data_IF_387040413185
#
_entry.id   IF_387040413185
#
_cell.length_a   1.000
_cell.length_b   1.000
_cell.length_c   1.000
_cell.angle_alpha   90.00
_cell.angle_beta   90.00
_cell.angle_gamma   90.00
#
_symmetry.space_group_name_H-M   'P 1'
#
loop_
_entity.id
_entity.type
_entity.pdbx_description
1 polymer ?
#
# COMPACT_ATOMS: atom_id res chain seq x y z
N UNK A 1 -0.69 4.11 -8.26
CA UNK A 1 -1.60 4.45 -7.00
C UNK A 1 -2.80 4.00 -6.80
N UNK A 2 -3.51 3.65 -5.91
CA UNK A 2 -4.80 3.45 -6.06
C UNK A 2 -5.11 3.13 -4.62
N UNK A 3 -6.13 4.42 -3.94
CA UNK A 3 -6.68 4.28 -2.83
C UNK A 3 -8.00 3.56 -2.87
N UNK A 4 -7.93 2.70 -2.10
CA UNK A 4 -9.09 1.80 -1.68
C UNK A 4 -9.29 2.23 -0.28
N UNK A 5 -9.08 2.87 0.44
CA UNK A 5 -9.60 3.30 1.92
C UNK A 5 -11.13 3.70 1.36
N UNK A 6 -11.58 3.43 0.93
CA UNK A 6 -13.72 3.22 0.49
C UNK A 6 -14.06 4.22 1.84
N UNK A 7 -13.74 4.03 2.95
CA UNK A 7 -14.68 4.44 3.78
C UNK A 7 -14.14 6.00 4.43
N UNK A 8 -12.85 6.27 4.03
CA UNK A 8 -12.26 7.13 4.31
C UNK A 8 -11.03 7.30 3.95
N UNK A 9 -11.16 8.05 2.50
CA UNK A 9 -10.48 8.40 1.05
C UNK A 9 -9.35 9.88 1.51
N UNK A 10 -8.18 9.44 1.92
CA UNK A 10 -7.60 10.66 1.90
C UNK A 10 -6.22 11.34 1.27
N UNK A 11 -5.62 10.27 0.17
CA UNK A 11 -4.60 10.38 -0.72
C UNK A 11 -4.86 11.65 -1.60
N UNK A 12 -5.89 12.08 -1.78
CA UNK A 12 -6.51 13.13 -2.90
C UNK A 12 -6.09 14.55 -2.25
N UNK A 13 -6.09 14.39 -1.00
CA UNK A 13 -6.09 15.59 -0.31
C UNK A 13 -4.71 15.83 -0.12
N UNK A 14 -3.83 14.71 0.14
CA UNK A 14 -2.35 14.81 0.69
C UNK A 14 -1.73 15.37 -1.32
N UNK A 15 -2.05 14.75 -2.64
CA UNK A 15 -1.83 15.33 -3.55
C UNK A 15 -2.64 16.27 -3.91
N UNK A 16 -2.89 17.51 -3.20
CA UNK A 16 -3.68 18.40 -3.19
C UNK A 16 -5.00 18.37 -4.46
N UNK A 17 -5.53 17.70 -4.80
CA UNK A 17 -6.46 17.34 -5.58
C UNK A 17 -7.94 17.57 -5.32
N UNK A 18 -8.60 18.52 -5.52
CA UNK A 18 -10.01 19.07 -4.93
C UNK A 18 -11.03 17.75 -5.92
N UNK A 19 -12.16 17.69 -4.75
CA UNK A 19 -13.04 17.20 -5.11
C UNK A 19 -13.71 17.44 -6.53
N UNK A 20 -13.42 18.45 -7.51
CA UNK A 20 -14.45 19.14 -8.40
C UNK A 20 -13.58 18.54 -9.85
N UNK A 21 -12.16 18.11 -9.70
CA UNK A 21 -11.28 17.36 -10.25
C UNK A 21 -11.51 15.84 -10.42
N UNK A 22 -12.16 15.17 -9.46
CA UNK A 22 -12.44 14.01 -9.42
C UNK A 22 -13.82 13.80 -10.10
N UNK A 23 -13.96 12.83 -11.56
CA UNK A 23 -14.83 12.61 -12.01
C UNK A 23 -15.16 11.22 -11.97
N UNK A 24 -14.55 10.75 -11.93
CA UNK A 24 -14.86 9.11 -11.63
C UNK A 24 -13.79 8.39 -11.18
N UNK A 25 -13.83 7.72 -10.06
CA UNK A 25 -13.58 7.18 -8.77
C UNK A 25 -13.04 5.79 -9.11
N UNK A 26 -12.38 4.82 -8.26
CA UNK A 26 -12.44 3.10 -8.30
C UNK A 26 -13.59 2.94 -8.05
N UNK A 27 -14.70 3.40 -7.40
CA UNK A 27 -15.80 2.99 -6.51
C UNK A 27 -17.01 2.52 -8.16
N UNK A 28 -16.61 3.85 -9.44
CA UNK A 28 -17.23 3.70 -10.23
C UNK A 28 -17.28 2.25 -10.87
N UNK A 29 -15.78 2.48 -11.57
CA UNK A 29 -15.11 1.76 -12.08
C UNK A 29 -15.53 -0.11 -11.52
N UNK A 30 -15.11 -0.03 -10.03
CA UNK A 30 -15.46 -1.61 -9.41
C UNK A 30 -17.01 -2.12 -9.34
N UNK A 31 -18.01 -0.98 -9.42
CA UNK A 31 -19.58 -1.11 -9.83
C UNK A 31 -20.07 -1.32 -11.01
N UNK A 32 -19.71 -0.35 -12.10
CA UNK A 32 -19.97 0.31 -13.33
C UNK A 32 -19.21 -0.39 -14.61
N UNK A 33 -19.67 -0.26 -15.56
CA UNK A 33 -18.88 -0.80 -16.65
C UNK A 33 -17.80 0.26 -17.31
N UNK A 34 -17.38 1.54 -16.12
CA UNK A 34 -16.61 2.43 -16.71
C UNK A 34 -15.71 1.69 -16.76
N UNK A 35 -14.93 2.21 -17.89
CA UNK A 35 -13.04 2.00 -18.09
C UNK A 35 -12.54 2.57 -16.72
N UNK A 36 -10.97 1.82 -16.91
CA UNK A 36 -10.41 2.12 -15.27
C UNK A 36 -9.23 3.62 -15.81
N UNK A 37 -9.61 3.69 -17.23
CA UNK A 37 -8.52 4.62 -17.84
C UNK A 37 -9.60 6.05 -17.16
N UNK A 38 -10.36 6.10 -17.42
CA UNK A 38 -11.78 7.23 -16.82
C UNK A 38 -11.11 7.79 -15.44
N UNK A 39 -11.00 7.08 -14.78
CA UNK A 39 -10.71 7.20 -13.34
C UNK A 39 -9.31 7.89 -12.82
N UNK A 40 -8.14 7.04 -13.89
CA UNK A 40 -6.52 7.29 -13.60
C UNK A 40 -6.09 8.86 -13.92
N UNK A 41 -5.72 9.29 -13.17
CA UNK A 41 -5.23 10.72 -12.94
C UNK A 41 -4.02 10.95 -13.23
N UNK A 42 -3.02 11.48 -14.08
CA UNK A 42 -1.73 12.05 -14.05
C UNK A 42 -1.03 12.94 -13.14
N UNK A 43 -0.64 12.79 -11.79
CA UNK A 43 -0.08 13.56 -10.70
C UNK A 43 1.73 13.79 -11.46
N UNK A 44 2.33 13.48 -12.57
CA UNK A 44 3.66 13.85 -12.79
C UNK A 44 4.17 15.08 -12.92
N UNK A 45 3.39 15.92 -13.56
CA UNK A 45 3.37 17.12 -13.77
C UNK A 45 3.45 18.03 -12.02
N UNK A 46 1.88 17.65 -11.51
CA UNK A 46 1.44 18.33 -10.47
C UNK A 46 2.84 18.31 -9.59
N UNK A 47 2.71 17.22 -9.36
CA UNK A 47 3.75 17.21 -8.33
C UNK A 47 5.52 17.30 -8.45
N UNK A 48 5.68 18.10 -9.93
CA UNK A 48 7.14 18.23 -10.35
C UNK A 48 7.73 17.00 -10.34
N UNK A 49 7.58 15.87 -10.80
CA UNK A 49 8.36 14.43 -10.73
C UNK A 49 9.00 14.49 -11.94
N UNK A 50 10.77 15.01 -12.42
CA UNK A 50 11.37 14.96 -13.10
C UNK A 50 12.02 13.38 -13.78
N UNK A 51 11.63 12.16 -13.35
CA UNK A 51 11.93 11.12 -13.80
C UNK A 51 10.76 10.24 -13.54
N UNK A 52 9.94 9.32 -14.44
CA UNK A 52 9.19 8.17 -14.15
C UNK A 52 7.82 9.17 -14.41
N UNK A 53 7.09 8.45 -13.78
CA UNK A 53 5.33 9.07 -13.89
C UNK A 53 4.51 8.56 -12.61
N UNK A 54 4.07 9.16 -11.92
CA UNK A 54 3.01 8.87 -10.83
C UNK A 54 1.62 9.04 -11.37
N UNK A 55 0.82 7.90 -11.71
CA UNK A 55 -0.80 8.07 -12.06
C UNK A 55 -1.58 7.33 -10.62
N UNK A 56 -2.64 8.38 -10.61
CA UNK A 56 -3.36 7.70 -9.50
C UNK A 56 -4.60 7.37 -9.97
N UNK A 57 -5.20 6.74 -9.23
CA UNK A 57 -6.85 6.22 -8.85
C UNK A 57 -7.37 6.36 -7.56
N UNK A 58 -8.16 7.71 -7.46
CA UNK A 58 -8.85 8.28 -6.55
C UNK A 58 -10.17 6.75 -5.82
N UNK A 59 -10.35 6.76 -4.83
CA UNK A 59 -11.49 6.19 -4.43
C UNK A 59 -12.39 7.33 -4.22
N UNK A 60 -14.01 6.54 -4.09
CA UNK A 60 -15.25 7.49 -4.07
C UNK A 60 -15.27 8.31 -2.32
N UNK A 61 -15.44 9.88 -2.19
CA UNK A 61 -15.58 10.40 -1.12
C UNK A 61 -17.11 10.69 -0.68
N UNK A 62 -17.93 11.20 -1.71
CA UNK A 62 -19.22 10.88 -1.80
C UNK A 62 -19.89 9.80 -0.69
N UNK A 63 -20.81 10.64 0.16
CA UNK A 63 -21.26 9.41 1.20
C UNK A 63 -22.17 8.45 0.49
N UNK A 64 -23.26 8.97 -0.71
CA UNK A 64 -23.88 7.79 -1.68
C UNK A 64 -22.96 6.41 -2.08
N UNK A 65 -21.70 6.92 -2.84
CA UNK A 65 -20.89 6.20 -3.53
C UNK A 65 -19.90 5.29 -2.29
N UNK A 66 -19.91 5.77 -1.26
CA UNK A 66 -19.33 5.17 0.08
C UNK A 66 -20.73 4.11 0.93
N UNK A 67 -21.59 4.95 1.10
CA UNK A 67 -22.67 3.80 1.67
C UNK A 67 -23.02 2.46 0.71
N UNK A 68 -22.99 2.65 -0.71
CA UNK A 68 -23.35 1.78 -1.54
C UNK A 68 -22.03 1.03 -1.70
N UNK A 69 -21.07 1.68 -1.38
CA UNK A 69 -19.91 0.40 -1.53
C UNK A 69 -19.55 -0.78 -0.27
N UNK A 70 -20.26 0.06 0.76
CA UNK A 70 -20.48 -0.84 2.21
C UNK A 70 -21.46 -2.00 1.76
N UNK A 71 -22.74 -1.66 1.23
CA UNK A 71 -23.51 -2.12 0.95
C UNK A 71 -23.24 -3.25 0.25
N UNK A 72 -22.82 -3.38 -0.89
CA UNK A 72 -22.58 -4.19 -2.18
C UNK A 72 -21.19 -4.90 -1.86
N UNK A 73 -19.86 -4.28 -1.94
CA UNK A 73 -18.65 -4.67 -1.40
C UNK A 73 -18.25 -4.89 -3.09
N UNK A 74 -17.21 -5.08 -3.27
CA UNK A 74 -16.80 -5.18 -4.88
C UNK A 74 -16.35 -6.79 -5.36
N UNK A 75 -16.37 -7.38 -6.30
CA UNK A 75 -16.37 -8.68 -7.12
C UNK A 75 -14.72 -8.42 -6.54
N UNK A 76 -13.62 -9.31 -6.69
CA UNK A 76 -12.66 -10.11 -6.43
C UNK A 76 -12.29 -10.17 -8.48
N UNK A 77 -13.16 -10.97 -8.66
CA UNK A 77 -12.48 -11.43 -10.40
C UNK A 77 -12.72 -10.02 -10.90
N UNK A 78 -13.61 -8.76 -11.11
CA UNK A 78 -13.65 -7.52 -11.46
C UNK A 78 -12.16 -6.80 -10.99
N UNK A 79 -12.05 -7.02 -9.60
CA UNK A 79 -10.42 -5.91 -9.48
C UNK A 79 -10.17 -6.49 -9.55
N UNK A 80 -9.15 -7.61 -9.90
CA UNK A 80 -8.48 -8.69 -10.94
C UNK A 80 -8.21 -8.11 -12.29
N UNK A 81 -9.15 -8.11 -13.00
CA UNK A 81 -9.02 -7.51 -14.16
C UNK A 81 -8.97 -6.08 -14.37
N UNK A 82 -9.35 -4.73 -13.51
CA UNK A 82 -8.59 -3.55 -12.96
C UNK A 82 -7.66 -3.46 -13.47
N UNK A 83 -7.14 -4.00 -12.18
CA UNK A 83 -5.50 -4.11 -11.62
C UNK A 83 -4.77 -4.84 -13.15
N UNK A 84 -4.80 -5.24 -13.98
CA UNK A 84 -4.38 -6.34 -15.14
C UNK A 84 -4.67 -5.23 -16.48
N UNK A 85 -5.65 -4.67 -16.31
CA UNK A 85 -5.88 -3.57 -17.38
C UNK A 85 -5.04 -2.03 -17.22
N UNK A 86 -4.86 -1.69 -15.64
CA UNK A 86 -3.84 -0.72 -15.53
C UNK A 86 -2.07 -1.07 -15.78
N UNK A 87 -1.68 -1.98 -15.20
CA UNK A 87 -0.43 -2.34 -15.26
C UNK A 87 -0.39 -2.52 -16.80
N UNK A 88 -1.20 -3.17 -17.62
CA UNK A 88 -0.87 -3.70 -19.40
C UNK A 88 -1.09 -2.32 -20.09
N UNK A 89 -2.10 -1.54 -19.68
CA UNK A 89 -2.64 -0.32 -20.43
C UNK A 89 -1.16 0.92 -20.15
N UNK A 90 -0.84 0.85 -18.99
CA UNK A 90 -0.09 1.95 -18.69
C UNK A 90 1.82 1.52 -18.51
N UNK A 91 1.66 0.33 -18.47
CA UNK A 91 3.54 -0.21 -18.62
C UNK A 91 3.65 -0.04 -17.32
N UNK A 92 2.81 -0.04 -16.01
CA UNK A 92 2.94 -0.18 -14.44
C UNK A 92 4.72 -1.02 -14.49
N UNK A 93 5.58 -0.17 -13.88
CA UNK A 93 6.39 -0.91 -12.89
C UNK A 93 6.67 -1.47 -11.73
N UNK A 94 5.39 -0.47 -11.08
CA UNK A 94 4.66 -0.59 -9.70
C UNK A 94 3.47 -0.70 -9.64
N UNK A 95 2.58 -1.41 -8.68
CA UNK A 95 1.24 -0.73 -8.36
C UNK A 95 0.83 -0.28 -7.14
N UNK A 96 1.04 0.46 -6.42
CA UNK A 96 0.72 0.80 -4.88
C UNK A 96 -1.47 0.40 -4.42
N UNK A 97 -1.04 -0.30 -3.43
CA UNK A 97 -3.00 -0.50 -3.32
C UNK A 97 -2.39 -0.23 -1.70
N UNK A 98 -3.45 1.35 -1.47
CA UNK A 98 -3.44 1.88 -0.34
C UNK A 98 -4.79 1.17 0.35
N UNK A 99 -5.21 0.78 1.27
CA UNK A 99 -6.59 0.16 1.63
C UNK A 99 -6.31 0.53 2.81
N UNK A 100 -8.15 0.56 3.60
CA UNK A 100 -8.40 0.70 4.93
C UNK A 100 -8.49 -0.27 5.49
N UNK A 101 -7.69 0.29 6.85
CA UNK A 101 -7.00 -0.34 8.46
C UNK A 101 -7.89 -1.44 9.01
N UNK A 102 -7.19 -2.50 9.40
CA UNK A 102 -8.07 -3.62 9.85
C UNK A 102 -8.60 -4.84 9.04
N UNK A 103 -9.56 -5.39 9.52
CA UNK A 103 -9.41 -6.77 8.66
C UNK A 103 -10.84 -6.31 8.19
N UNK A 104 -10.96 -6.01 7.11
CA UNK A 104 -12.26 -5.78 6.20
C UNK A 104 -12.35 -6.37 5.18
N UNK A 105 -13.38 -6.80 4.40
CA UNK A 105 -13.30 -7.61 3.07
C UNK A 105 -12.47 -6.96 2.22
N UNK A 106 -12.40 -5.95 1.11
CA UNK A 106 -11.67 -5.02 0.62
C UNK A 106 -10.01 -5.30 0.88
N UNK A 107 -9.91 -5.08 2.18
CA UNK A 107 -8.30 -5.18 2.24
C UNK A 107 -7.86 -6.72 2.61
N UNK A 108 -8.93 -7.59 2.60
CA UNK A 108 -8.41 -8.99 2.61
C UNK A 108 -8.41 -9.73 0.67
N UNK A 109 -9.49 -8.84 0.17
CA UNK A 109 -9.14 -8.50 -0.93
C UNK A 109 -7.77 -8.14 -2.07
N UNK A 110 -7.80 -7.24 -1.10
CA UNK A 110 -6.12 -6.28 -1.72
C UNK A 110 -4.97 -7.37 -1.77
N UNK A 111 -5.06 -7.50 -0.23
CA UNK A 111 -3.88 -8.74 -0.19
C UNK A 111 -3.56 -10.06 -0.87
N UNK A 112 -5.03 -10.34 -1.16
CA UNK A 112 -5.26 -11.46 -2.09
C UNK A 112 -4.62 -11.47 -3.26
N UNK A 113 -4.66 -10.36 -3.92
CA UNK A 113 -4.05 -10.04 -5.09
C UNK A 113 -2.78 -9.19 -5.73
N UNK A 114 -2.12 -8.57 -4.55
CA UNK A 114 -1.09 -8.14 -4.33
C UNK A 114 -0.09 -9.11 -4.27
N UNK A 115 1.40 -8.33 -4.57
CA UNK A 115 2.79 -9.59 -4.49
C UNK A 115 3.39 -9.46 -3.26
N UNK A 116 3.35 -8.41 -2.73
CA UNK A 116 3.78 -8.24 -1.28
C UNK A 116 2.75 -7.29 -0.66
N UNK A 117 2.63 -7.63 0.60
CA UNK A 117 1.98 -6.79 1.66
C UNK A 117 2.65 -6.26 2.72
N UNK A 118 2.92 -4.73 2.87
CA UNK A 118 3.37 -3.89 3.39
C UNK A 118 2.44 -3.70 5.02
N UNK A 119 2.79 -3.88 6.22
CA UNK A 119 1.93 -3.30 6.88
C UNK A 119 3.03 -1.97 7.57
N UNK A 120 1.94 -1.42 7.74
CA UNK A 120 2.47 -0.08 9.22
C UNK A 120 1.81 -0.44 10.27
N UNK A 121 3.09 -0.64 11.22
CA UNK A 121 2.34 0.03 12.72
C UNK A 121 3.41 0.12 13.91
N UNK A 122 2.23 0.76 14.80
CA UNK A 122 3.03 2.28 16.06
C UNK A 122 3.74 0.84 17.27
N UNK A 123 4.78 0.85 17.80
CA UNK A 123 5.02 -0.23 18.63
C UNK A 123 4.41 -0.40 19.73
N UNK A 124 3.05 0.55 19.97
CA UNK A 124 2.30 0.21 20.91
C UNK A 124 1.38 -1.04 20.80
N UNK A 125 1.01 -1.64 22.11
CA UNK A 125 0.25 -3.21 22.27
C UNK A 125 -0.63 -3.95 20.72
N UNK A 126 -1.95 -2.41 20.74
CA UNK A 126 -2.84 -2.66 19.69
C UNK A 126 -2.69 -2.87 18.58
N UNK A 127 -1.78 -1.91 17.73
CA UNK A 127 -1.20 -2.08 16.67
C UNK A 127 -0.44 -3.21 16.39
N UNK A 128 0.35 -3.44 17.58
CA UNK A 128 1.40 -5.13 17.41
C UNK A 128 0.31 -5.97 17.26
N UNK A 129 -0.94 -6.04 18.08
CA UNK A 129 -1.73 -6.89 17.76
C UNK A 129 -2.42 -7.08 16.61
N UNK A 130 -2.79 -6.37 16.19
CA UNK A 130 -3.71 -5.63 15.07
C UNK A 130 -3.05 -6.47 13.35
N UNK A 131 -1.35 -5.97 13.59
CA UNK A 131 -0.29 -6.39 12.74
C UNK A 131 -0.31 -8.13 12.85
N UNK A 132 0.14 -8.73 14.18
CA UNK A 132 0.05 -9.96 14.16
C UNK A 132 -1.28 -10.80 13.50
N UNK A 133 -2.10 -10.34 13.82
CA UNK A 133 -3.58 -10.37 13.09
C UNK A 133 -3.36 -10.70 11.85
N UNK A 134 -3.22 -9.42 11.27
CA UNK A 134 -2.71 -9.31 9.62
C UNK A 134 -1.81 -10.29 8.59
N UNK A 135 -0.81 -10.27 9.75
CA UNK A 135 0.67 -11.52 9.58
C UNK A 135 -0.16 -12.91 8.96
N UNK A 136 -1.13 -13.27 9.94
CA UNK A 136 -1.49 -14.32 10.07
C UNK A 136 -2.32 -14.96 8.88
N UNK A 137 -3.47 -13.59 8.56
CA UNK A 137 -3.82 -13.64 7.35
C UNK A 137 -3.19 -13.49 5.80
N UNK A 138 -2.20 -13.12 6.16
CA UNK A 138 -1.61 -13.07 4.40
C UNK A 138 -1.02 -14.10 4.67
N UNK A 139 -0.25 -14.55 5.57
CA UNK A 139 0.61 -15.88 5.78
C UNK A 139 -0.53 -17.30 5.00
N UNK A 140 -1.90 -17.21 5.31
CA UNK A 140 -2.80 -18.14 5.04
C UNK A 140 -3.32 -18.02 3.43
N UNK A 141 -2.76 -16.66 2.80
CA UNK A 141 -3.49 -16.36 1.42
C UNK A 141 -1.31 -16.52 0.80
N UNK A 142 -0.67 -16.86 1.43
CA UNK A 142 0.56 -17.42 1.00
C UNK A 142 1.36 -16.10 0.26
N UNK A 143 0.94 -14.86 0.99
CA UNK A 143 1.88 -13.49 0.42
C UNK A 143 2.60 -13.43 1.90
N UNK A 144 3.73 -12.87 1.15
CA UNK A 144 5.01 -12.16 1.61
C UNK A 144 4.64 -10.44 2.55
N UNK A 145 5.12 -10.58 3.56
CA UNK A 145 4.97 -9.73 4.43
C UNK A 145 5.97 -8.97 5.05
N UNK A 146 5.91 -7.89 4.71
CA UNK A 146 6.93 -7.18 5.27
C UNK A 146 6.20 -5.57 6.18
N UNK A 147 7.22 -5.66 7.24
CA UNK A 147 6.89 -4.42 8.47
C UNK A 147 7.26 -3.16 8.61
N UNK A 148 6.94 -2.06 8.68
CA UNK A 148 7.53 -1.00 8.84
C UNK A 148 7.28 -0.07 10.44
N UNK A 149 7.49 0.04 11.15
CA UNK A 149 7.08 0.17 12.74
C UNK A 149 7.53 1.41 12.08
N UNK A 150 6.36 2.73 12.39
CA UNK A 150 5.99 3.73 12.35
C UNK A 150 5.88 4.49 13.66
N UNK A 151 6.37 5.93 13.34
CA UNK A 151 6.11 6.72 14.86
C UNK A 151 6.85 6.32 16.13
N UNK A 152 8.18 5.87 15.96
CA UNK A 152 8.91 5.60 16.87
C UNK A 152 9.41 6.60 17.65
N UNK A 153 9.03 6.65 19.27
CA UNK A 153 9.50 8.19 19.71
C UNK A 153 10.61 8.55 19.35
N UNK A 154 10.86 10.08 19.54
CA UNK A 154 11.95 10.92 19.29
C UNK A 154 13.10 10.58 20.46
N UNK A 155 12.74 10.21 21.63
CA UNK A 155 13.52 9.45 22.95
C UNK A 155 14.07 8.18 22.63
N UNK A 156 14.18 7.09 21.67
CA UNK A 156 14.22 6.49 21.25
C UNK A 156 15.62 6.24 20.04
N UNK A 157 16.57 6.35 20.87
CA UNK A 157 17.67 6.25 19.73
C UNK A 157 17.77 5.32 18.79
N UNK A 158 18.39 5.46 17.10
CA UNK A 158 18.38 4.49 16.27
C UNK A 158 18.68 3.43 16.14
N UNK A 159 19.53 3.06 17.86
CA UNK A 159 20.30 2.08 18.04
C UNK A 159 19.20 1.19 18.97
N UNK A 160 18.58 1.90 19.33
CA UNK A 160 17.53 1.13 20.75
C UNK A 160 16.35 0.88 19.11
N UNK A 161 15.82 1.73 18.16
CA UNK A 161 14.85 1.73 17.05
C UNK A 161 15.23 0.19 16.76
N UNK A 162 16.40 0.01 16.32
CA UNK A 162 16.98 -1.54 15.50
C UNK A 162 16.73 -2.89 16.30
N UNK A 163 17.13 -2.39 17.77
CA UNK A 163 16.92 -3.86 18.21
C UNK A 163 15.75 -4.00 18.42
N UNK A 164 14.59 -2.70 18.99
CA UNK A 164 12.89 -3.04 19.05
C UNK A 164 12.57 -3.61 17.48
N UNK A 165 12.88 -3.53 16.17
CA UNK A 165 12.94 -4.29 15.10
C UNK A 165 13.17 -5.30 15.59
N UNK A 166 14.37 -6.08 15.33
CA UNK A 166 15.31 -6.73 15.62
C UNK A 166 14.23 -8.51 16.74
N UNK A 167 13.62 -7.31 17.72
CA UNK A 167 12.95 -8.19 18.69
C UNK A 167 11.54 -8.46 17.91
N UNK A 168 10.36 -7.79 17.50
CA UNK A 168 9.59 -7.36 16.74
C UNK A 168 9.60 -8.56 15.86
N UNK A 169 10.78 -8.40 15.26
CA UNK A 169 10.72 -9.60 13.99
C UNK A 169 10.77 -11.36 14.17
N UNK A 170 11.36 -11.29 15.30
CA UNK A 170 11.85 -12.37 15.86
C UNK A 170 10.47 -13.05 16.58
N UNK A 171 9.65 -11.87 17.19
CA UNK A 171 8.51 -12.36 17.76
C UNK A 171 7.27 -12.73 16.88
N UNK A 172 7.33 -12.38 15.54
CA UNK A 172 6.39 -12.47 15.07
C UNK A 172 6.39 -13.16 13.55
N UNK A 173 7.77 -13.35 13.69
CA UNK A 173 8.18 -14.06 12.27
C UNK A 173 8.12 -13.36 11.22
N UNK A 174 8.22 -11.83 11.08
CA UNK A 174 8.26 -10.91 9.97
C UNK A 174 9.64 -10.17 9.72
N UNK A 175 9.23 -10.20 8.48
CA UNK A 175 10.49 -9.30 8.29
C UNK A 175 10.24 -7.46 8.60
N UNK A 176 11.15 -6.85 9.55
CA UNK A 176 10.99 -5.48 9.11
C UNK A 176 12.14 -4.92 8.73
N UNK A 177 11.31 -4.17 7.88
CA UNK A 177 12.07 -3.52 6.72
C UNK A 177 12.89 -2.09 7.57
N UNK A 178 12.58 -1.36 8.05
CA UNK A 178 12.64 0.02 8.61
C UNK A 178 11.76 0.49 9.95
N UNK A 179 12.49 1.44 11.01
CA UNK A 179 11.95 2.18 11.82
C UNK A 179 11.70 3.02 11.79
N UNK A 180 11.09 4.21 11.53
CA UNK A 180 10.64 5.27 11.02
C UNK A 180 10.48 6.21 12.50
N UNK A 181 11.68 7.49 13.33
CA UNK A 181 10.89 7.68 14.13
C UNK A 181 9.78 8.84 13.63
N UNK A 182 9.25 9.54 14.86
CA UNK A 182 8.16 10.71 15.15
C UNK A 182 9.08 11.50 14.44
N UNK A 183 8.15 12.71 13.93
CA UNK A 183 8.73 13.53 13.31
C UNK A 183 7.60 14.50 12.95
N UNK A 184 7.88 15.43 14.02
CA UNK A 184 6.81 17.14 13.71
C UNK A 184 6.54 17.72 12.82
N UNK A 185 7.89 17.87 11.99
CA UNK A 185 7.44 18.67 10.25
C UNK A 185 6.26 17.93 9.72
N UNK A 186 6.44 16.45 9.55
CA UNK A 186 5.35 15.44 8.95
C UNK A 186 3.61 15.71 9.68
N UNK A 187 3.86 15.86 10.76
CA UNK A 187 2.45 15.76 11.73
C UNK A 187 2.13 17.63 11.64
N UNK A 188 3.01 18.43 11.10
CA UNK A 188 2.76 19.58 10.96
C UNK A 188 2.04 20.24 9.73
N UNK A 189 2.63 19.21 8.82
CA UNK A 189 2.30 19.52 7.68
C UNK A 189 0.74 19.39 7.14
N UNK A 190 0.51 18.93 8.04
CA UNK A 190 -0.80 18.51 8.07
C UNK A 190 -2.07 17.87 6.68
N UNK A 191 -0.94 16.98 5.66
CA UNK A 191 -1.93 16.85 4.84
C UNK A 191 -2.04 17.41 3.37
N UNK A 192 -1.03 18.79 3.80
CA UNK A 192 -0.91 19.44 2.39
C UNK A 192 0.12 19.27 1.28
N UNK A 193 0.88 18.16 1.52
CA UNK A 193 1.79 18.14 0.06
C UNK A 193 2.43 16.71 0.98
N UNK A 194 3.01 16.44 -0.43
CA UNK A 194 4.07 14.74 -0.27
C UNK A 194 5.20 16.18 0.76
N UNK A 195 5.60 15.24 1.98
CA UNK A 195 6.54 15.32 2.90
C UNK A 195 8.05 15.23 1.86
N UNK A 196 8.14 14.10 0.93
CA UNK A 196 9.31 14.14 0.49
C UNK A 196 9.83 14.89 -0.61
N UNK A 197 9.02 15.35 -1.54
CA UNK A 197 9.29 16.34 -2.52
C UNK A 197 9.60 17.59 -1.97
N UNK A 198 8.72 18.41 -0.71
CA UNK A 198 8.75 19.39 -0.02
C UNK A 198 10.66 19.75 0.86
N UNK A 199 10.87 18.68 1.22
CA UNK A 199 11.84 18.40 2.54
C UNK A 199 12.87 17.37 1.99
N UNK A 200 13.63 17.74 0.35
CA UNK A 200 14.03 16.74 -0.22
C UNK A 200 15.46 16.72 1.12
N UNK A 201 15.75 17.58 1.96
CA UNK A 201 17.04 17.43 2.62
C UNK A 201 16.86 16.78 4.04
N UNK A 202 15.82 16.95 4.74
CA UNK A 202 15.82 15.88 6.04
C UNK A 202 16.01 14.82 5.54
N UNK A 203 16.37 14.21 7.17
CA UNK A 203 17.16 13.06 6.87
C UNK A 203 15.85 11.71 7.01
N UNK A 204 14.41 12.39 8.03
CA UNK A 204 13.49 11.76 6.95
C UNK A 204 13.13 11.07 5.61
N UNK A 205 13.67 11.42 4.38
CA UNK A 205 13.50 12.18 3.60
C UNK A 205 14.74 10.72 2.79
N UNK A 206 15.22 10.46 3.52
CA UNK A 206 16.54 10.19 3.22
C UNK A 206 15.95 8.64 3.57
N UNK A 207 15.68 8.24 4.59
CA UNK A 207 14.98 7.04 4.85
C UNK A 207 13.88 6.85 4.48
N UNK A 208 13.10 7.08 3.87
CA UNK A 208 12.12 7.42 3.52
C UNK A 208 12.61 6.22 1.32
N UNK A 209 13.58 6.67 1.39
CA UNK A 209 14.77 6.45 -0.33
C UNK A 209 15.04 5.69 0.16
N UNK A 210 15.72 4.82 1.23
CA UNK A 210 16.26 3.82 1.49
C UNK A 210 15.24 2.60 1.63
N UNK A 211 13.90 3.29 2.36
CA UNK A 211 13.22 1.94 2.45
C UNK A 211 12.28 1.32 1.14
N UNK A 212 12.15 2.51 -0.06
CA UNK A 212 11.47 1.74 -1.05
C UNK A 212 12.82 1.29 -2.11
N UNK A 213 14.14 1.88 -2.06
CA UNK A 213 14.78 0.27 -2.21
C UNK A 213 14.90 -0.64 -1.85
N UNK A 214 14.47 -0.87 -0.74
CA UNK A 214 14.79 -2.54 0.46
C UNK A 214 13.47 -2.92 -0.37
N UNK A 215 12.15 -2.05 -0.15
CA UNK A 215 10.96 -2.62 -0.69
C UNK A 215 11.03 -3.66 -2.28
N UNK A 216 12.16 -2.77 -3.30
CA UNK A 216 12.21 -2.98 -4.22
C UNK A 216 12.38 -4.28 -4.62
N UNK A 217 13.58 -4.20 -3.85
CA UNK A 217 14.48 -5.24 -3.69
C UNK A 217 13.66 -6.60 -3.17
N UNK A 218 12.83 -6.37 -2.46
CA UNK A 218 12.08 -7.76 -1.99
C UNK A 218 10.94 -7.98 -2.64
N UNK A 219 10.34 -7.08 -3.73
CA UNK A 219 9.50 -7.28 -4.84
C UNK A 219 10.01 -7.85 -5.70
N UNK A 220 11.17 -8.09 -6.07
CA UNK A 220 11.73 -8.47 -7.28
C UNK A 220 12.56 -10.02 -6.37
N UNK A 221 12.36 -10.24 -5.29
CA UNK A 221 13.04 -11.65 -4.98
C UNK A 221 11.37 -12.20 -5.01
N UNK A 222 10.83 -11.61 -4.74
CA UNK A 222 8.74 -12.36 -4.30
C UNK A 222 8.46 -12.95 -5.79
N UNK A 223 8.67 -12.37 -6.99
CA UNK A 223 8.32 -12.55 -8.10
C UNK A 223 9.78 -13.35 -9.21
N UNK A 224 10.62 -13.79 -8.23
CA UNK A 224 11.62 -14.43 -8.87
C UNK A 224 11.60 -15.58 -8.21
N UNK A 225 10.46 -16.10 -6.80
CA UNK A 225 10.52 -16.83 -5.98
C UNK A 225 9.37 -17.56 -6.77
N UNK A 226 8.01 -17.07 -7.16
CA UNK A 226 6.91 -17.39 -8.44
C UNK A 226 7.66 -18.16 -9.67
N UNK A 227 8.28 -18.08 -10.39
CA UNK A 227 9.17 -18.39 -11.18
C UNK A 227 9.74 -19.57 -10.58
N UNK A 228 10.28 -19.76 -9.59
CA UNK A 228 11.07 -20.85 -9.14
C UNK A 228 9.51 -22.34 -8.75
N UNK A 229 8.33 -22.14 -8.29
CA UNK A 229 7.65 -22.74 -8.16
C UNK A 229 6.59 -23.52 -9.58
N UNK A 230 6.74 -22.67 -10.85
CA UNK A 230 5.37 -23.06 -11.43
C UNK A 230 6.42 -24.23 -12.50
N UNK A 231 7.83 -24.22 -12.29
CA UNK A 231 8.91 -25.39 -13.22
C UNK A 231 8.69 -26.79 -12.42
N UNK A 232 7.96 -27.34 -10.99
CA UNK A 232 8.13 -27.83 -10.26
C UNK A 232 7.38 -29.18 -9.65
N UNK A 233 6.13 -29.47 -10.56
CA UNK A 233 4.91 -30.43 -10.16
C UNK A 233 4.28 -30.81 -10.92
N UNK A 234 4.30 -31.58 -11.48
CA UNK A 234 3.62 -32.35 -12.07
C UNK A 234 3.31 -33.45 -11.05
N UNK A 235 2.27 -33.77 -10.72
CA UNK A 235 1.46 -34.92 -10.22
C UNK A 235 1.87 -36.29 -10.74
N UNK A 236 2.48 -36.78 -9.95
CA UNK A 236 2.62 -38.33 -9.98
C UNK A 236 1.64 -39.22 -9.68
N UNK A 237 0.42 -39.42 -10.82
CA UNK A 237 -0.48 -40.07 -10.36
C UNK A 237 0.11 -41.65 -9.78
N UNK A 238 -0.15 -41.80 -8.50
CA UNK A 238 0.00 -43.16 -7.83
C UNK A 238 -1.51 -43.94 -8.06
N UNK A 239 -0.55 -44.96 -9.18
CA UNK A 239 -1.99 -46.26 -9.88
C UNK A 239 -1.87 -47.12 -8.07
#
# INVERSE_FOLDING_TARGET
MIDLDLEGPGLHVIFGISDAEIKVTINDVLQSAIPIRDAVLDLTSRLGIDSGCLLFCPAGHRLEEILKMVDTGFNLSRFKAVLYSLATEYQLDYLLIDSHPGIEKDTIVSMAVCDVVVLLSRVDHQDMFGSGVMNEVASQLRKPVVLILNMIPSSVGEKESKKIGEKIASLFNLQVLTALPFNSDVFENLSRGVFVLEHQKDPLTRKFTELAENMIGIIDRALEGEESYDHGSTPQTVG
#
